data_IF_642724955206
#
_entry.id   IF_642724955206
#
_cell.length_a   1.000
_cell.length_b   1.000
_cell.length_c   1.000
_cell.angle_alpha   90.00
_cell.angle_beta   90.00
_cell.angle_gamma   90.00
#
_symmetry.space_group_name_H-M   'P 1'
#
loop_
_entity.id
_entity.type
_entity.pdbx_description
1 polymer ?
#
# COMPACT_ATOMS: atom_id res chain seq x y z
N UNK A 1 -25.04 13.51 9.43
CA UNK A 1 -23.76 12.72 10.14
C UNK A 1 -23.12 13.55 11.47
N UNK A 2 -23.63 12.18 12.22
CA UNK A 2 -23.25 13.09 13.88
C UNK A 2 -21.67 13.26 13.96
N UNK A 3 -20.92 13.93 15.23
CA UNK A 3 -19.76 14.22 15.33
C UNK A 3 -18.99 13.22 15.58
N UNK A 4 -18.86 12.04 15.92
CA UNK A 4 -18.52 10.55 16.03
C UNK A 4 -18.44 10.11 14.63
N UNK A 5 -19.58 10.07 13.94
CA UNK A 5 -19.23 9.23 12.79
C UNK A 5 -18.41 10.07 11.49
N UNK A 6 -18.21 11.34 11.60
CA UNK A 6 -17.49 12.10 11.04
C UNK A 6 -16.07 11.97 12.07
N UNK A 7 -15.55 11.97 13.06
CA UNK A 7 -14.35 11.83 13.36
C UNK A 7 -13.89 10.13 12.53
N UNK A 8 -14.70 9.19 12.59
CA UNK A 8 -14.35 8.32 12.51
C UNK A 8 -14.49 8.00 10.76
N UNK A 9 -14.75 8.51 10.01
CA UNK A 9 -14.70 8.69 8.73
C UNK A 9 -13.34 9.75 8.63
N UNK A 10 -12.77 11.04 8.77
CA UNK A 10 -11.76 11.68 8.85
C UNK A 10 -10.46 10.54 9.23
N UNK A 11 -10.69 9.94 10.39
CA UNK A 11 -9.69 9.14 10.50
C UNK A 11 -9.09 7.85 9.26
N UNK A 12 -9.95 7.23 8.64
CA UNK A 12 -10.42 6.28 7.82
C UNK A 12 -9.38 6.87 6.36
N UNK A 13 -10.13 8.34 6.26
CA UNK A 13 -9.73 8.92 5.18
C UNK A 13 -7.89 9.32 4.88
N UNK A 14 -7.85 9.72 6.69
CA UNK A 14 -6.14 10.32 6.75
C UNK A 14 -5.34 8.51 7.06
N UNK A 15 -6.10 7.59 7.13
CA UNK A 15 -5.48 6.55 7.08
C UNK A 15 -5.02 5.99 5.74
N UNK A 16 -6.39 5.61 5.09
CA UNK A 16 -6.07 5.94 3.23
C UNK A 16 -4.95 6.60 2.76
N UNK A 17 -4.79 7.18 2.76
CA UNK A 17 -3.22 8.41 2.66
C UNK A 17 -1.89 7.46 3.41
N UNK A 18 -2.12 7.41 4.39
CA UNK A 18 -0.97 6.67 4.56
C UNK A 18 -0.50 5.09 4.46
N UNK A 19 -1.64 4.63 3.77
CA UNK A 19 -1.26 3.22 3.20
C UNK A 19 -2.02 2.85 1.77
N UNK A 20 -2.64 4.10 1.10
CA UNK A 20 -3.63 3.84 0.03
C UNK A 20 -2.59 4.16 -1.18
N UNK A 21 -1.82 4.82 -1.08
CA UNK A 21 -0.82 5.46 -2.14
C UNK A 21 -0.52 4.51 -3.08
N UNK A 22 -0.11 4.88 -4.29
CA UNK A 22 0.53 3.26 -5.43
C UNK A 22 1.86 3.57 -4.71
N UNK A 23 1.93 1.87 -4.10
CA UNK A 23 3.53 1.18 -4.42
C UNK A 23 3.71 0.81 -2.77
N UNK A 24 2.92 1.23 -1.89
CA UNK A 24 2.36 1.31 -0.69
C UNK A 24 2.18 0.11 -0.01
N UNK A 25 1.24 -0.38 -0.89
CA UNK A 25 0.48 -1.66 -0.72
C UNK A 25 2.04 -2.88 -0.85
N UNK A 26 2.05 -2.71 -1.98
CA UNK A 26 3.00 -3.41 -2.66
C UNK A 26 4.72 -3.72 -1.70
N UNK A 27 4.55 -2.57 -1.33
CA UNK A 27 6.03 -2.42 -0.03
C UNK A 27 6.01 -3.17 1.08
N UNK A 28 4.89 -2.94 1.75
CA UNK A 28 4.15 -3.11 2.84
C UNK A 28 4.06 -5.20 3.13
N UNK A 29 3.68 -5.38 1.94
CA UNK A 29 3.49 -6.83 1.22
C UNK A 29 5.04 -7.46 1.09
N UNK A 30 6.01 -6.74 0.47
CA UNK A 30 7.50 -7.11 0.38
C UNK A 30 8.20 -6.86 2.17
N UNK A 31 7.88 -6.15 2.63
CA UNK A 31 8.41 -6.33 4.03
C UNK A 31 7.93 -6.70 5.33
N UNK A 32 6.24 -7.55 4.71
CA UNK A 32 6.14 -8.37 6.11
C UNK A 32 5.93 -10.07 5.85
N UNK A 33 6.32 -10.09 4.15
CA UNK A 33 6.68 -11.10 3.92
C UNK A 33 8.04 -12.02 4.28
N UNK A 34 8.80 -10.53 3.35
CA UNK A 34 10.35 -11.14 3.36
C UNK A 34 11.19 -10.62 4.59
N UNK A 35 10.59 -9.81 5.76
CA UNK A 35 11.50 -9.53 7.02
C UNK A 35 12.20 -8.08 6.65
N UNK A 36 13.44 -7.69 7.07
CA UNK A 36 14.40 -7.28 7.11
C UNK A 36 15.19 -7.00 5.94
N UNK A 37 14.96 -6.27 4.82
CA UNK A 37 15.59 -6.16 3.24
C UNK A 37 16.37 -4.96 3.09
N UNK A 38 16.96 -5.08 1.58
CA UNK A 38 17.91 -4.36 1.40
C UNK A 38 17.19 -3.64 0.57
N UNK A 39 17.48 -2.24 0.15
CA UNK A 39 17.05 -1.74 -1.13
C UNK A 39 16.27 -2.29 -2.23
N UNK A 40 17.78 -2.99 -2.61
CA UNK A 40 17.88 -3.28 -3.75
C UNK A 40 16.70 -4.95 -4.15
N UNK A 41 16.77 -5.59 -3.05
CA UNK A 41 15.60 -6.51 -2.96
C UNK A 41 14.25 -5.85 -2.82
N UNK A 42 13.80 -5.11 -2.56
CA UNK A 42 12.62 -4.14 -2.36
C UNK A 42 12.37 -4.02 -4.07
N UNK A 43 13.47 -3.16 -4.37
CA UNK A 43 13.64 -2.59 -5.82
C UNK A 43 13.66 -3.79 -6.99
N UNK A 44 13.56 -5.34 -6.73
CA UNK A 44 13.51 -6.16 -7.52
C UNK A 44 12.13 -7.17 -7.58
N UNK A 45 11.21 -6.49 -6.10
CA UNK A 45 10.43 -7.32 -5.98
C UNK A 45 9.46 -6.05 -6.67
N UNK A 46 9.51 -5.25 -6.63
CA UNK A 46 8.73 -4.01 -7.46
C UNK A 46 8.86 -3.38 -8.77
N UNK A 47 9.39 -4.02 -10.07
CA UNK A 47 10.07 -3.33 -11.07
C UNK A 47 9.49 -2.66 -11.63
N UNK A 48 8.16 -2.37 -11.69
CA UNK A 48 7.16 -1.87 -12.34
C UNK A 48 7.90 -0.14 -11.21
N UNK A 49 7.81 -0.29 -10.58
CA UNK A 49 8.08 1.61 -10.02
C UNK A 49 9.12 1.84 -10.41
N UNK A 50 9.32 3.31 -10.27
CA UNK A 50 10.78 4.00 -10.41
C UNK A 50 11.23 4.04 -9.44
N UNK A 51 12.50 3.89 -9.16
CA UNK A 51 13.16 4.03 -8.16
C UNK A 51 12.97 5.87 -7.41
N UNK A 52 12.71 6.59 -8.00
CA UNK A 52 12.42 7.83 -7.31
C UNK A 52 11.12 7.36 -6.68
N UNK A 53 10.18 7.20 -7.53
CA UNK A 53 8.47 6.42 -6.47
C UNK A 53 9.08 5.69 -5.58
N UNK A 54 9.63 4.65 -5.89
CA UNK A 54 9.86 4.04 -4.47
C UNK A 54 10.46 4.02 -3.49
N UNK A 55 11.73 4.84 -3.48
CA UNK A 55 12.38 6.14 -2.30
C UNK A 55 11.23 7.02 -1.76
N UNK A 56 10.97 7.49 -2.68
CA UNK A 56 8.97 8.32 -2.18
C UNK A 56 8.63 7.72 -0.89
N UNK A 57 7.95 6.59 -1.51
CA UNK A 57 7.06 6.06 -0.62
C UNK A 57 7.68 5.68 0.40
N UNK A 58 8.95 4.84 0.42
CA UNK A 58 9.41 4.47 1.51
C UNK A 58 10.21 5.71 2.61
N UNK A 59 10.45 6.47 2.14
CA UNK A 59 10.60 7.78 2.90
C UNK A 59 9.12 8.00 3.84
N UNK A 60 8.34 8.31 2.77
CA UNK A 60 7.10 9.00 3.85
C UNK A 60 6.34 7.61 4.49
N UNK A 61 6.16 5.85 4.31
CA UNK A 61 6.28 5.20 5.27
C UNK A 61 7.33 5.24 6.74
N UNK A 62 8.55 5.89 6.60
CA UNK A 62 9.47 5.96 7.29
C UNK A 62 8.74 6.91 7.87
N UNK A 63 8.08 8.19 7.22
CA UNK A 63 7.84 9.05 8.33
C UNK A 63 6.75 8.81 9.19
N UNK A 64 5.52 7.42 8.44
CA UNK A 64 4.73 7.58 9.41
C UNK A 64 4.90 6.99 10.68
N UNK A 65 6.03 6.30 10.67
CA UNK A 65 6.54 5.14 11.46
C UNK A 65 6.28 3.84 11.08
N UNK A 66 5.54 3.75 10.08
CA UNK A 66 5.34 2.33 9.39
C UNK A 66 6.23 1.08 9.48
N UNK A 67 7.71 2.04 8.26
CA UNK A 67 8.78 1.19 8.56
C UNK A 67 10.07 2.12 8.80
N UNK A 68 11.09 1.78 9.69
CA UNK A 68 12.25 1.77 9.90
C UNK A 68 13.61 1.46 8.49
N UNK A 69 14.47 2.80 8.69
CA UNK A 69 15.41 2.35 7.55
C UNK A 69 16.24 2.19 8.71
N UNK A 70 17.66 1.18 8.30
CA UNK A 70 18.82 0.88 8.47
C UNK A 70 20.26 1.79 7.62
N UNK A 71 20.53 2.52 8.10
CA UNK A 71 22.11 3.12 6.96
C UNK A 71 23.30 1.76 7.44
N UNK A 72 24.17 1.08 6.80
CA UNK A 72 24.88 0.42 7.23
C UNK A 72 26.21 1.34 6.64
N UNK A 73 27.19 1.96 6.89
CA UNK A 73 28.31 2.77 6.37
C UNK A 73 29.48 1.80 6.34
N UNK A 74 28.97 1.07 5.07
CA UNK A 74 30.27 0.40 4.73
C UNK A 74 30.09 0.80 3.30
N UNK A 75 31.22 0.31 2.37
CA UNK A 75 31.93 0.60 0.94
C UNK A 75 31.08 -0.30 0.15
N UNK A 76 30.29 -0.13 -0.53
CA UNK A 76 28.97 1.04 -0.67
C UNK A 76 28.04 0.66 0.14
N UNK A 77 27.39 2.68 0.79
CA UNK A 77 26.70 2.04 1.36
C UNK A 77 25.55 0.83 0.95
N UNK A 78 24.88 0.66 2.20
CA UNK A 78 23.84 -0.12 2.56
C UNK A 78 22.65 0.26 3.22
N UNK A 79 21.79 0.34 2.34
CA UNK A 79 20.35 0.74 3.24
C UNK A 79 19.58 -0.27 3.26
N UNK A 80 18.63 -0.89 4.06
CA UNK A 80 17.86 -1.95 4.74
C UNK A 80 16.74 -0.97 4.90
N UNK A 81 15.95 -1.56 5.09
CA UNK A 81 13.91 -1.67 5.59
C UNK A 81 13.46 -2.71 6.50
N UNK A 82 12.93 -2.27 7.15
CA UNK A 82 11.70 -3.74 8.22
C UNK A 82 11.02 -3.01 8.82
N UNK A 83 9.83 -3.45 8.89
CA UNK A 83 7.81 -3.30 9.51
C UNK A 83 8.72 -2.62 10.62
N UNK A 84 7.76 -1.52 11.40
CA UNK A 84 7.97 -1.48 12.63
C UNK A 84 7.05 -2.35 13.32
N UNK A 85 6.69 -2.49 14.77
CA UNK A 85 5.71 -2.87 15.42
C UNK A 85 4.24 -2.40 14.84
N UNK A 86 4.58 -1.24 14.66
CA UNK A 86 3.12 -0.03 14.25
C UNK A 86 2.83 -0.79 13.11
N UNK A 87 3.67 -0.59 12.20
CA UNK A 87 3.64 -1.66 11.23
C UNK A 87 2.78 -2.82 11.11
N UNK A 88 3.48 -3.71 11.83
CA UNK A 88 2.72 -5.12 11.61
C UNK A 88 1.75 -4.76 11.49
N UNK A 89 1.22 -4.36 12.65
CA UNK A 89 -0.54 -4.52 13.44
C UNK A 89 -1.59 -3.82 12.42
N UNK A 90 -0.60 -3.60 10.92
CA UNK A 90 -1.79 -3.12 10.15
C UNK A 90 -1.92 -4.57 8.75
N UNK A 91 -0.77 -5.48 9.24
CA UNK A 91 -0.75 -6.69 8.64
C UNK A 91 -2.57 -7.48 8.32
N UNK A 92 -2.85 -7.49 9.77
CA UNK A 92 -4.64 -7.87 9.82
C UNK A 92 -5.33 -7.34 8.63
N UNK A 93 -5.41 -5.85 9.05
CA UNK A 93 -6.50 -5.17 8.04
C UNK A 93 -6.10 -5.44 6.52
N UNK A 94 -5.03 -5.29 6.25
CA UNK A 94 -4.13 -5.67 5.01
C UNK A 94 -4.99 -6.71 3.95
N UNK A 95 -4.79 -7.78 5.44
CA UNK A 95 -5.12 -9.38 4.79
C UNK A 95 -7.01 -9.39 4.54
N UNK A 96 -7.56 -8.52 5.93
CA UNK A 96 -8.78 -9.22 5.34
C UNK A 96 -9.17 -7.87 4.10
N UNK A 97 -8.79 -6.90 4.04
CA UNK A 97 -8.84 -6.29 2.92
C UNK A 97 -8.93 -7.01 1.46
N UNK A 98 -7.73 -7.81 1.28
CA UNK A 98 -7.08 -8.67 0.37
C UNK A 98 -8.57 -9.91 -0.28
N UNK A 99 -8.69 -10.44 1.26
CA UNK A 99 -9.64 -11.52 1.21
C UNK A 99 -11.16 -10.72 0.79
N UNK A 100 -11.80 -9.74 1.19
CA UNK A 100 -12.61 -9.07 0.87
C UNK A 100 -12.94 -8.88 -0.81
N UNK A 101 -11.72 -8.63 -1.30
CA UNK A 101 -11.14 -7.90 -2.99
C UNK A 101 -11.36 -9.17 -3.59
N UNK A 102 -10.53 -10.13 -3.02
CA UNK A 102 -10.65 -11.56 -3.49
C UNK A 102 -11.73 -12.78 -3.90
N UNK A 103 -13.20 -12.19 -3.17
CA UNK A 103 -14.24 -12.69 -2.87
C UNK A 103 -15.12 -12.05 -3.95
N UNK A 104 -14.79 -10.38 -4.01
CA UNK A 104 -15.51 -9.73 -4.58
C UNK A 104 -15.58 -8.96 -5.92
N UNK A 105 -14.18 -9.30 -6.27
CA UNK A 105 -13.65 -8.66 -7.34
C UNK A 105 -14.74 -8.64 -8.95
N UNK A 106 -14.93 -10.06 -8.89
CA UNK A 106 -15.83 -10.40 -10.24
C UNK A 106 -17.13 -9.48 -10.09
N UNK A 107 -17.60 -9.90 -8.76
CA UNK A 107 -19.24 -8.62 -9.07
C UNK A 107 -18.52 -7.47 -8.96
N UNK A 108 -18.26 -6.74 -8.43
CA UNK A 108 -17.58 -5.38 -8.50
C UNK A 108 -17.02 -4.79 -10.34
N UNK A 109 -16.39 -5.85 -10.98
CA UNK A 109 -16.49 -6.01 -12.61
C UNK A 109 -17.21 -6.27 -13.37
N UNK A 110 -18.09 -6.70 -12.72
CA UNK A 110 -19.91 -7.49 -13.33
C UNK A 110 -20.76 -5.76 -13.50
N UNK A 111 -20.42 -5.48 -12.42
CA UNK A 111 -21.62 -4.11 -11.83
C UNK A 111 -20.95 -3.27 -12.76
N UNK A 112 -19.60 -2.51 -12.96
CA UNK A 112 -18.57 -1.97 -13.76
C UNK A 112 -19.35 -2.04 -15.04
N UNK A 113 -19.41 -3.23 -15.76
CA UNK A 113 -19.51 -3.55 -17.32
C UNK A 113 -21.30 -3.42 -17.32
N UNK A 114 -22.36 -3.59 -16.30
CA UNK A 114 -23.31 -3.11 -16.49
C UNK A 114 -23.59 -1.65 -16.60
N UNK A 115 -23.09 -1.51 -15.72
CA UNK A 115 -23.43 0.58 -15.76
C UNK A 115 -22.88 1.02 -16.53
N UNK A 116 -21.49 0.72 -17.33
CA UNK A 116 -20.93 1.13 -18.79
C UNK A 116 -22.19 0.96 -19.79
N UNK A 117 -22.51 0.31 -20.09
CA UNK A 117 -23.53 -0.64 -21.16
C UNK A 117 -24.80 0.60 -21.47
N UNK A 118 -25.32 0.40 -19.89
CA UNK A 118 -26.44 1.37 -19.94
C UNK A 118 -26.02 2.65 -19.81
N UNK A 119 -25.20 3.55 -19.66
CA UNK A 119 -24.56 4.38 -19.73
C UNK A 119 -23.78 4.62 -21.08
N UNK A 120 -23.97 3.75 -21.59
CA UNK A 120 -22.82 4.41 -23.18
C UNK A 120 -21.63 4.42 -23.40
N UNK A 121 -20.55 3.99 -21.93
CA UNK A 121 -19.17 3.91 -22.00
C UNK A 121 -18.67 2.85 -22.35
N UNK A 122 -19.47 1.82 -22.17
CA UNK A 122 -18.74 0.03 -22.67
C UNK A 122 -18.35 0.10 -23.57
N UNK A 123 -18.71 0.81 -24.81
CA UNK A 123 -18.46 0.51 -26.56
C UNK A 123 -17.82 1.53 -26.99
N UNK A 124 -18.13 3.34 -26.22
CA UNK A 124 -18.29 3.99 -26.89
C UNK A 124 -17.24 4.81 -27.16
N UNK A 125 -16.12 4.25 -26.73
CA UNK A 125 -14.69 4.62 -26.63
C UNK A 125 -13.54 4.09 -27.04
#
# INVERSE_FOLDING_TARGET
METQDRRRVDTVEQLMKVIGAKWKPAILFCLVHGGRQRYSNIRRAIPDATQRMLTLRLRELERDGIVRRFVHQVVPPRVEYEMTELGMELHPIFRDLCSWGEVHQSDILACRKAYDRKNGRGGSN
#
